data_IF_904676193309
#
_entry.id   IF_904676193309
#
_cell.length_a   1.000
_cell.length_b   1.000
_cell.length_c   1.000
_cell.angle_alpha   90.00
_cell.angle_beta   90.00
_cell.angle_gamma   90.00
#
_symmetry.space_group_name_H-M   'P 1'
#
loop_
_entity.id
_entity.type
_entity.pdbx_description
1 polymer ?
#
# COMPACT_ATOMS: atom_id res chain seq x y z
N UNK A 1 22.84 -5.36 16.45
CA UNK A 1 21.47 -5.69 15.66
C UNK A 1 20.74 -5.03 15.54
N UNK A 2 20.25 -5.11 14.41
CA UNK A 2 19.09 -3.35 13.85
C UNK A 2 17.79 -4.38 13.89
N UNK A 3 17.06 -3.67 14.16
CA UNK A 3 15.42 -4.61 14.08
C UNK A 3 14.86 -4.32 13.00
N UNK A 4 15.33 -5.87 12.19
CA UNK A 4 14.59 -5.95 10.78
C UNK A 4 13.56 -6.20 10.65
N UNK A 5 13.03 -4.44 10.97
CA UNK A 5 11.63 -4.18 10.51
C UNK A 5 11.07 -5.09 9.08
N UNK A 6 9.71 -5.73 9.85
CA UNK A 6 9.48 -6.91 8.49
C UNK A 6 9.08 -6.06 7.58
N UNK A 7 8.68 -6.19 6.24
CA UNK A 7 7.92 -5.67 5.23
C UNK A 7 6.46 -5.68 6.07
N UNK A 8 5.34 -4.40 5.88
CA UNK A 8 3.92 -5.08 5.64
C UNK A 8 3.44 -5.58 4.37
N UNK A 9 2.40 -6.21 4.52
CA UNK A 9 1.63 -6.93 3.26
C UNK A 9 1.46 -5.55 1.75
N UNK A 10 1.90 -5.26 1.43
CA UNK A 10 1.81 -4.02 0.07
C UNK A 10 0.65 -4.85 -0.27
N UNK A 11 -0.71 -3.89 -0.44
CA UNK A 11 -1.81 -3.99 -1.55
C UNK A 11 -1.78 -2.92 -2.67
N UNK A 12 -2.67 -3.45 -3.70
CA UNK A 12 -2.94 -2.10 -4.74
C UNK A 12 -3.68 -0.80 -4.65
N UNK A 13 -3.31 0.46 -4.06
CA UNK A 13 -4.18 1.02 -3.72
C UNK A 13 -5.44 1.42 -4.63
N UNK A 14 -5.20 1.08 -5.92
CA UNK A 14 -6.60 0.78 -6.85
C UNK A 14 -7.58 0.03 -6.20
N UNK A 15 -7.45 -1.01 -5.39
CA UNK A 15 -8.27 -2.20 -5.27
C UNK A 15 -9.30 -1.51 -4.45
N UNK A 16 -10.98 -1.99 -4.88
CA UNK A 16 -12.23 -1.33 -3.70
C UNK A 16 -11.90 -2.11 -2.28
N UNK A 17 -12.37 -1.23 -1.38
CA UNK A 17 -12.25 -1.30 0.11
C UNK A 17 -12.65 -3.07 0.48
N UNK A 18 -13.98 -3.31 -0.03
CA UNK A 18 -14.26 -4.36 0.18
C UNK A 18 -13.18 -6.11 -0.06
N UNK A 19 -12.65 -5.50 -1.23
CA UNK A 19 -11.77 -7.01 -1.52
C UNK A 19 -10.67 -6.21 -1.07
N UNK A 20 -9.66 -5.87 -0.76
CA UNK A 20 -8.70 -5.48 0.39
C UNK A 20 -8.69 -6.03 1.82
N UNK A 21 -9.54 -5.68 2.37
CA UNK A 21 -10.32 -5.91 3.73
C UNK A 21 -10.40 -7.48 3.54
N UNK A 22 -10.95 -8.35 3.15
CA UNK A 22 -11.21 -9.19 2.48
C UNK A 22 -9.67 -10.10 2.44
N UNK A 23 -9.06 -9.70 1.13
CA UNK A 23 -7.65 -10.47 0.92
C UNK A 23 -6.70 -10.20 2.20
N UNK A 24 -6.65 -9.31 3.42
CA UNK A 24 -6.12 -8.80 4.41
C UNK A 24 -6.11 -9.99 5.40
N UNK A 25 -7.39 -10.52 5.63
CA UNK A 25 -8.10 -11.10 6.67
C UNK A 25 -7.69 -13.13 5.73
N UNK A 26 -7.62 -13.02 4.76
CA UNK A 26 -7.43 -14.67 3.84
C UNK A 26 -6.00 -14.80 3.20
N UNK A 27 -5.17 -14.03 3.69
CA UNK A 27 -3.21 -14.49 3.88
C UNK A 27 -3.18 -16.29 3.29
N UNK A 28 -3.82 -17.05 3.82
CA UNK A 28 -3.49 -18.21 4.03
C UNK A 28 -4.22 -18.90 2.49
N UNK A 29 -5.54 -18.22 1.76
CA UNK A 29 -6.02 -18.66 0.89
C UNK A 29 -5.14 -17.86 -0.05
N UNK A 30 -4.52 -17.25 -0.27
CA UNK A 30 -3.28 -16.15 -1.45
C UNK A 30 -2.51 -17.01 -1.55
N UNK A 31 -1.73 -17.81 -0.53
CA UNK A 31 -0.55 -18.39 -0.64
C UNK A 31 -1.20 -19.80 -1.64
N UNK A 32 -2.08 -20.67 -0.70
CA UNK A 32 -3.12 -22.00 -1.69
C UNK A 32 -3.31 -21.36 -2.95
N UNK A 33 -4.11 -20.24 -3.42
CA UNK A 33 -3.79 -19.70 -4.97
C UNK A 33 -2.77 -20.25 -5.80
N UNK A 34 -1.51 -19.60 -4.83
CA UNK A 34 -0.44 -19.49 -5.46
C UNK A 34 0.76 -20.64 -5.93
N UNK A 35 0.09 -21.31 -4.74
CA UNK A 35 0.34 -22.99 -5.01
C UNK A 35 -0.43 -23.92 -5.87
N UNK A 36 -1.17 -23.20 -6.94
CA UNK A 36 -2.04 -23.90 -7.65
C UNK A 36 -3.80 -24.12 -7.27
N UNK A 37 -3.92 -23.77 -6.19
CA UNK A 37 -5.06 -24.14 -6.05
C UNK A 37 -6.23 -22.91 -7.13
N UNK A 38 -6.46 -23.81 -8.32
CA UNK A 38 -7.34 -22.93 -8.67
C UNK A 38 -8.96 -23.12 -8.23
N UNK A 39 -9.91 -22.31 -8.70
CA UNK A 39 -11.30 -22.16 -8.23
C UNK A 39 -12.27 -23.53 -9.39
N UNK A 40 -12.57 -24.71 -8.91
CA UNK A 40 -13.48 -25.23 -9.25
C UNK A 40 -14.64 -24.57 -10.07
N UNK A 41 -14.90 -25.38 -11.61
CA UNK A 41 -15.61 -24.21 -12.42
C UNK A 41 -16.91 -24.83 -11.67
N UNK A 42 -17.89 -23.91 -11.58
CA UNK A 42 -18.91 -23.97 -11.63
C UNK A 42 -19.64 -25.45 -12.43
N UNK A 43 -20.26 -26.25 -11.53
CA UNK A 43 -20.99 -27.46 -11.57
C UNK A 43 -21.77 -26.89 -12.17
N UNK A 44 -22.61 -26.21 -12.99
CA UNK A 44 -23.39 -25.48 -13.10
C UNK A 44 -25.01 -25.95 -12.27
N UNK A 45 -26.19 -25.62 -11.90
CA UNK A 45 -27.27 -26.17 -10.89
C UNK A 45 -28.18 -27.01 -11.73
N UNK A 46 -28.02 -26.67 -12.89
CA UNK A 46 -28.59 -27.14 -14.59
C UNK A 46 -29.10 -29.10 -13.80
N UNK A 47 -28.45 -30.09 -13.61
CA UNK A 47 -29.33 -31.48 -13.31
C UNK A 47 -29.87 -31.44 -12.46
N UNK A 48 -29.69 -30.84 -11.32
CA UNK A 48 -30.96 -30.77 -9.90
C UNK A 48 -32.22 -29.99 -10.28
N UNK A 49 -31.58 -28.74 -11.23
CA UNK A 49 -33.52 -28.48 -11.59
C UNK A 49 -33.91 -29.21 -12.98
N UNK A 50 -33.16 -29.95 -13.92
CA UNK A 50 -33.34 -30.96 -14.95
C UNK A 50 -34.38 -31.91 -14.53
N UNK A 51 -33.84 -32.75 -13.58
CA UNK A 51 -34.06 -33.71 -12.54
C UNK A 51 -35.63 -33.35 -11.92
N UNK A 52 -35.39 -32.19 -11.05
CA UNK A 52 -36.80 -31.82 -10.69
C UNK A 52 -38.08 -31.52 -11.91
N UNK A 53 -37.65 -30.96 -12.91
CA UNK A 53 -38.39 -30.93 -13.71
C UNK A 53 -38.70 -31.89 -14.90
N UNK A 54 -38.22 -32.88 -14.60
CA UNK A 54 -38.64 -34.05 -15.51
C UNK A 54 -39.50 -34.85 -14.48
N UNK A 55 -39.53 -34.99 -13.08
CA UNK A 55 -39.71 -35.62 -11.78
C UNK A 55 -41.28 -34.91 -12.02
N UNK A 56 -41.24 -33.41 -12.10
CA UNK A 56 -42.54 -32.53 -12.21
C UNK A 56 -43.64 -33.02 -13.59
N UNK A 57 -42.59 -33.13 -14.54
CA UNK A 57 -43.42 -32.97 -15.82
C UNK A 57 -44.37 -35.03 -15.58
N UNK A 58 -43.29 -36.06 -15.16
CA UNK A 58 -43.86 -37.37 -14.99
C UNK A 58 -45.27 -37.35 -14.03
N UNK A 59 -44.86 -36.88 -12.89
CA UNK A 59 -45.81 -36.54 -11.87
C UNK A 59 -47.29 -36.23 -12.20
N UNK A 60 -47.44 -35.32 -12.74
CA UNK A 60 -48.80 -34.59 -13.55
C UNK A 60 -49.70 -35.47 -14.56
N UNK A 61 -48.16 -36.36 -15.12
CA UNK A 61 -49.27 -37.04 -16.66
C UNK A 61 -49.07 -38.39 -15.99
N UNK A 62 -49.57 -38.98 -15.16
CA UNK A 62 -49.66 -39.98 -14.25
C UNK A 62 -50.82 -40.37 -12.91
N UNK A 63 -50.49 -38.53 -12.42
CA UNK A 63 -50.67 -38.88 -11.26
C UNK A 63 -52.31 -38.18 -10.74
N UNK A 64 -52.27 -36.92 -11.47
CA UNK A 64 -53.16 -36.15 -11.57
C UNK A 64 -52.86 -35.06 -10.51
N UNK A 65 -54.19 -33.75 -10.18
CA UNK A 65 -53.74 -32.40 -9.50
C UNK A 65 -52.94 -32.53 -8.06
N UNK A 66 -53.23 -33.58 -7.25
CA UNK A 66 -53.15 -33.51 -6.26
C UNK A 66 -51.63 -33.86 -5.70
N UNK A 67 -51.14 -35.44 -6.55
CA UNK A 67 -49.80 -35.60 -6.78
C UNK A 67 -48.80 -34.06 -7.34
N UNK A 68 -49.36 -33.65 -8.10
CA UNK A 68 -48.50 -32.78 -9.06
C UNK A 68 -47.91 -31.65 -8.37
N UNK A 69 -49.01 -31.56 -6.79
CA UNK A 69 -49.00 -30.56 -5.61
C UNK A 69 -47.86 -30.90 -4.69
N UNK A 70 -47.76 -31.98 -4.88
CA UNK A 70 -46.77 -32.64 -3.39
C UNK A 70 -45.74 -32.90 -4.33
N UNK A 71 -45.19 -33.20 -5.41
CA UNK A 71 -43.99 -33.34 -5.98
C UNK A 71 -44.12 -31.93 -6.23
N UNK A 72 -44.29 -30.48 -6.60
CA UNK A 72 -44.01 -29.38 -6.13
C UNK A 72 -43.66 -29.07 -4.94
N UNK A 73 -44.53 -29.21 -4.03
CA UNK A 73 -43.63 -28.86 -3.01
C UNK A 73 -42.52 -29.74 -2.34
N UNK A 74 -42.22 -30.77 -2.58
CA UNK A 74 -40.83 -31.32 -2.30
C UNK A 74 -40.05 -31.05 -3.32
N UNK A 75 -39.66 -30.72 -4.21
CA UNK A 75 -39.29 -30.16 -5.32
C UNK A 75 -38.88 -28.73 -4.31
N UNK A 76 -39.54 -27.73 -4.62
CA UNK A 76 -39.41 -26.48 -3.89
C UNK A 76 -38.66 -26.90 -2.59
N UNK A 77 -39.27 -27.54 -1.66
CA UNK A 77 -38.04 -27.96 -0.41
C UNK A 77 -36.90 -28.70 -0.48
N UNK A 78 -36.80 -29.45 -1.53
CA UNK A 78 -34.95 -29.95 -1.78
C UNK A 78 -34.25 -29.08 -2.37
N UNK A 79 -34.79 -28.18 -3.56
CA UNK A 79 -33.95 -27.01 -3.50
C UNK A 79 -33.70 -25.82 -3.25
N UNK A 80 -34.56 -25.83 -2.03
CA UNK A 80 -34.41 -24.90 -0.58
C UNK A 80 -33.30 -25.16 0.28
N UNK A 81 -33.37 -26.61 0.55
CA UNK A 81 -32.52 -27.07 1.50
C UNK A 81 -30.81 -27.00 0.92
N UNK A 82 -31.14 -27.77 -0.55
CA UNK A 82 -29.61 -27.38 -1.20
C UNK A 82 -28.81 -26.31 -1.16
N UNK A 83 -30.24 -24.97 -1.38
CA UNK A 83 -29.73 -23.79 -1.62
C UNK A 83 -29.28 -23.42 -0.08
N UNK A 84 -29.68 -23.94 1.35
CA UNK A 84 -29.61 -23.06 2.31
C UNK A 84 -27.95 -24.16 2.95
N UNK A 85 -27.66 -25.77 2.82
CA UNK A 85 -27.19 -26.42 2.61
C UNK A 85 -25.38 -26.01 1.94
N UNK A 86 -25.82 -25.22 0.47
CA UNK A 86 -24.90 -25.06 -0.12
C UNK A 86 -24.45 -23.37 0.04
N UNK A 87 -24.99 -22.99 0.68
CA UNK A 87 -24.86 -21.40 0.95
C UNK A 87 -23.52 -20.88 1.22
N UNK A 88 -23.23 -21.91 2.17
CA UNK A 88 -21.22 -21.76 2.57
C UNK A 88 -20.73 -21.87 1.79
N UNK A 89 -20.71 -23.33 1.17
CA UNK A 89 -19.80 -23.21 -0.14
C UNK A 89 -19.97 -22.35 -1.26
N UNK A 90 -21.08 -21.56 -1.48
CA UNK A 90 -21.12 -20.71 -2.36
C UNK A 90 -19.99 -19.69 -2.09
N UNK A 91 -20.53 -19.21 -0.80
CA UNK A 91 -19.44 -17.91 -0.18
C UNK A 91 -18.50 -18.05 -0.51
N UNK A 92 -17.82 -19.65 0.06
CA UNK A 92 -15.94 -19.55 0.08
C UNK A 92 -15.64 -19.96 -1.29
N UNK A 93 -16.71 -20.21 -2.29
CA UNK A 93 -15.94 -20.59 -3.77
C UNK A 93 -15.89 -18.85 -3.92
N UNK A 94 -17.34 -17.93 -3.95
CA UNK A 94 -17.22 -16.73 -4.12
C UNK A 94 -16.17 -15.74 -3.55
N UNK A 95 -15.72 -16.42 -2.58
CA UNK A 95 -14.04 -15.74 -2.11
C UNK A 95 -12.89 -16.01 -2.49
N UNK A 96 -13.20 -17.88 -2.64
CA UNK A 96 -11.58 -17.95 -3.54
C UNK A 96 -11.89 -17.39 -4.99
N UNK A 97 -12.77 -17.30 -5.63
CA UNK A 97 -12.55 -16.59 -6.84
C UNK A 97 -11.94 -15.02 -6.86
N UNK A 98 -12.59 -14.18 -5.80
CA UNK A 98 -12.01 -12.93 -5.82
C UNK A 98 -10.59 -13.33 -5.74
N UNK A 99 -10.38 -13.91 -4.49
CA UNK A 99 -8.55 -14.13 -4.13
C UNK A 99 -7.53 -14.79 -5.74
N UNK A 100 -8.38 -15.27 -6.44
CA UNK A 100 -7.66 -16.02 -7.67
C UNK A 100 -7.53 -14.61 -8.48
N UNK A 101 -8.42 -13.87 -8.89
CA UNK A 101 -8.48 -13.21 -9.72
C UNK A 101 -7.79 -11.60 -9.06
N UNK A 102 -7.52 -11.27 -8.36
CA UNK A 102 -6.63 -10.55 -7.56
C UNK A 102 -5.13 -10.85 -7.00
N UNK A 103 -5.41 -12.23 -7.02
CA UNK A 103 -3.98 -12.62 -6.22
C UNK A 103 -2.29 -12.17 -6.97
N UNK A 104 -2.70 -11.33 -7.70
CA UNK A 104 -1.21 -10.83 -8.85
C UNK A 104 -1.58 -8.99 -8.48
N UNK A 105 -2.35 -8.90 -7.28
CA UNK A 105 -2.70 -7.32 -6.76
C UNK A 105 -2.32 -7.46 -5.46
N UNK A 106 -1.32 -8.25 -4.86
CA UNK A 106 -0.65 -8.38 -3.84
C UNK A 106 0.75 -8.88 -3.58
N UNK A 107 1.59 -8.28 -2.42
CA UNK A 107 2.78 -8.88 -2.38
C UNK A 107 2.98 -9.27 -0.94
N UNK A 108 3.00 -10.37 -0.52
CA UNK A 108 3.44 -10.60 0.71
C UNK A 108 4.78 -10.77 1.36
N UNK A 109 5.42 -10.65 2.67
CA UNK A 109 6.44 -10.76 3.19
C UNK A 109 7.18 -11.92 2.61
N UNK A 110 6.21 -13.03 2.60
CA UNK A 110 6.88 -14.51 2.12
C UNK A 110 7.17 -14.49 0.95
N UNK A 111 6.78 -13.26 -0.33
CA UNK A 111 7.06 -13.44 -2.16
C UNK A 111 8.46 -12.82 -1.72
N UNK A 112 9.15 -12.12 -0.99
CA UNK A 112 10.51 -11.29 -0.44
C UNK A 112 11.52 -12.12 -0.68
N UNK A 113 12.73 -11.86 -0.99
CA UNK A 113 13.87 -12.24 0.10
C UNK A 113 14.59 -11.54 0.67
N UNK A 114 15.31 -11.55 1.44
CA UNK A 114 15.47 -10.96 2.58
C UNK A 114 16.01 -9.45 1.94
N UNK A 115 16.80 -8.73 1.26
CA UNK A 115 17.26 -7.81 0.55
C UNK A 115 15.94 -7.18 0.40
N UNK A 116 15.45 -7.67 -0.69
CA UNK A 116 13.71 -7.24 -1.35
C UNK A 116 13.15 -7.16 0.04
N UNK A 117 12.97 -7.83 0.74
CA UNK A 117 12.09 -7.43 2.22
C UNK A 117 12.70 -6.26 2.90
N UNK A 118 13.85 -5.49 2.96
CA UNK A 118 14.29 -4.58 3.90
C UNK A 118 14.25 -3.97 2.69
N UNK A 119 14.53 -3.53 1.56
CA UNK A 119 14.45 -2.43 0.63
C UNK A 119 12.62 -1.69 0.67
N UNK A 120 11.57 -2.82 1.03
CA UNK A 120 10.25 -2.93 1.01
C UNK A 120 9.95 -1.84 2.24
N UNK A 121 10.24 -2.65 3.13
CA UNK A 121 10.36 -2.19 4.54
C UNK A 121 10.91 0.02 4.81
N UNK A 122 11.65 -0.29 4.47
CA UNK A 122 12.58 1.39 3.95
C UNK A 122 11.21 1.71 3.03
N UNK A 123 10.81 1.73 1.89
CA UNK A 123 9.89 2.47 1.32
C UNK A 123 8.57 2.89 1.83
N UNK A 124 8.21 2.07 2.46
CA UNK A 124 6.94 2.00 3.23
C UNK A 124 7.42 2.78 4.56
N UNK A 125 8.47 2.56 5.20
CA UNK A 125 8.88 3.69 6.35
C UNK A 125 8.99 4.64 5.98
N UNK A 126 9.31 5.21 4.88
CA UNK A 126 9.13 6.39 4.19
C UNK A 126 8.20 7.17 3.36
N UNK A 127 7.60 6.72 2.91
CA UNK A 127 6.08 7.19 2.52
C UNK A 127 5.29 7.43 3.65
N UNK A 128 5.35 6.30 5.03
CA UNK A 128 4.84 6.63 6.27
C UNK A 128 4.84 8.09 6.63
N UNK A 129 6.20 8.18 6.81
CA UNK A 129 6.38 9.74 7.26
C UNK A 129 6.50 10.52 6.60
N UNK A 130 6.33 10.83 5.32
CA UNK A 130 5.91 12.22 4.85
C UNK A 130 4.45 12.18 4.50
N UNK A 131 3.30 10.88 4.69
CA UNK A 131 2.22 10.85 4.82
C UNK A 131 1.53 11.44 6.04
N UNK A 132 2.81 11.43 7.21
CA UNK A 132 2.56 11.45 8.40
C UNK A 132 2.83 12.54 9.20
N UNK A 133 3.25 13.34 8.27
CA UNK A 133 4.00 14.79 8.40
C UNK A 133 3.37 15.83 8.60
N UNK A 134 3.84 16.99 9.40
CA UNK A 134 2.48 17.79 9.98
C UNK A 134 2.22 18.70 9.18
N UNK A 135 3.66 18.75 7.89
CA UNK A 135 3.72 19.89 6.73
C UNK A 135 2.96 19.41 5.64
N UNK A 136 2.63 17.82 5.56
CA UNK A 136 2.08 17.27 4.68
C UNK A 136 0.12 17.64 4.79
N UNK A 137 0.22 16.93 6.64
CA UNK A 137 -1.03 17.25 6.58
C UNK A 137 -2.41 19.07 6.63
N UNK A 138 -1.01 19.80 6.97
CA UNK A 138 -1.39 21.45 7.02
C UNK A 138 -1.13 21.58 5.13
N UNK A 139 -1.16 21.11 4.12
CA UNK A 139 -1.26 21.24 2.95
C UNK A 139 -0.33 22.26 2.37
N UNK A 140 1.05 22.08 2.99
CA UNK A 140 1.90 23.24 2.52
C UNK A 140 3.28 22.09 1.56
N UNK A 141 2.76 20.44 1.71
CA UNK A 141 3.11 19.91 0.65
C UNK A 141 1.91 19.49 -0.48
N UNK A 142 2.12 18.75 -1.30
CA UNK A 142 0.93 18.75 -2.84
C UNK A 142 0.12 16.95 -2.37
N UNK A 143 -0.59 17.74 -0.76
CA UNK A 143 -1.07 16.48 -0.30
C UNK A 143 -1.88 15.79 -1.06
N UNK A 144 -2.84 16.46 -1.70
CA UNK A 144 -3.71 15.11 -2.95
C UNK A 144 -3.05 14.64 -3.87
N UNK A 145 -1.83 14.82 -4.52
CA UNK A 145 -0.86 14.48 -5.20
C UNK A 145 -0.46 12.95 -4.18
N UNK A 146 0.44 13.48 -3.03
CA UNK A 146 1.34 12.26 -2.84
C UNK A 146 0.43 11.19 -1.88
N UNK A 147 -0.93 12.27 -1.72
CA UNK A 147 -1.89 10.88 -1.16
C UNK A 147 -2.40 9.18 -2.25
N UNK A 148 -2.47 9.96 -3.41
CA UNK A 148 -2.24 9.30 -4.32
C UNK A 148 -1.04 8.52 -4.78
N UNK A 149 -0.06 9.51 -5.50
CA UNK A 149 0.98 9.07 -5.52
C UNK A 149 2.22 8.35 -4.94
N UNK A 150 2.42 8.28 -3.82
CA UNK A 150 3.20 7.92 -2.60
C UNK A 150 2.70 6.39 -2.34
N UNK A 151 1.72 6.33 -2.14
CA UNK A 151 0.82 4.50 -1.93
C UNK A 151 1.14 3.51 -3.44
N UNK A 152 0.84 4.66 -4.35
CA UNK A 152 1.18 4.04 -5.92
C UNK A 152 2.37 3.40 -6.20
N UNK A 153 3.16 4.32 -5.31
CA UNK A 153 4.68 4.25 -5.92
C UNK A 153 5.94 3.25 -4.84
N UNK A 154 4.76 3.24 -3.83
CA UNK A 154 5.45 2.12 -2.55
C UNK A 154 4.43 0.79 -3.29
N UNK A 155 3.41 0.66 -4.08
CA UNK A 155 3.11 -0.37 -4.72
C UNK A 155 3.77 -1.03 -5.83
N UNK A 156 4.39 -0.38 -6.38
CA UNK A 156 4.95 -0.32 -7.84
C UNK A 156 6.44 -0.98 -7.39
N UNK A 157 7.30 -0.17 -6.14
CA UNK A 157 8.36 -0.83 -5.74
C UNK A 157 7.85 -2.47 -5.03
N UNK A 158 6.98 -3.07 -4.44
CA UNK A 158 6.91 -4.01 -3.75
C UNK A 158 6.30 -5.13 -5.02
N UNK A 159 5.86 -4.76 -5.72
CA UNK A 159 5.77 -5.53 -7.38
C UNK A 159 6.97 -5.85 -7.79
N UNK A 160 7.68 -5.21 -8.25
CA UNK A 160 9.16 -5.22 -8.77
C UNK A 160 10.21 -6.33 -7.98
N UNK A 161 10.00 -5.38 -6.48
CA UNK A 161 11.01 -6.13 -5.55
C UNK A 161 10.47 -7.90 -5.27
N UNK A 162 9.20 -8.61 -5.91
CA UNK A 162 9.01 -9.93 -5.70
C UNK A 162 8.88 -10.29 -6.78
N UNK A 163 8.83 -9.94 -8.03
CA UNK A 163 9.14 -10.43 -9.33
C UNK A 163 10.96 -10.25 -9.42
N UNK A 164 11.25 -9.00 -8.81
CA UNK A 164 13.22 -9.63 -8.55
C UNK A 164 13.01 -11.04 -7.78
N UNK A 165 12.55 -10.95 -6.48
CA UNK A 165 12.96 -12.23 -5.75
C UNK A 165 12.98 -13.46 -6.78
N UNK A 166 11.61 -13.69 -6.92
CA UNK A 166 11.19 -14.65 -7.64
C UNK A 166 12.23 -15.48 -8.69
N UNK A 167 12.81 -13.68 -9.64
CA UNK A 167 13.93 -14.10 -10.69
C UNK A 167 14.80 -14.81 -9.97
N UNK A 168 15.83 -14.29 -9.09
CA UNK A 168 16.68 -14.35 -8.35
C UNK A 168 16.99 -15.80 -7.99
N UNK A 169 15.33 -16.36 -7.25
CA UNK A 169 14.90 -17.77 -7.01
C UNK A 169 15.09 -18.57 -8.14
N UNK A 170 14.41 -18.47 -9.62
CA UNK A 170 14.53 -19.06 -10.25
C UNK A 170 16.16 -19.02 -10.59
N UNK A 171 16.71 -18.17 -11.26
CA UNK A 171 18.16 -17.77 -11.26
C UNK A 171 19.02 -18.53 -11.18
N UNK A 172 18.84 -18.73 -9.18
CA UNK A 172 20.18 -19.90 -8.55
C UNK A 172 19.36 -21.18 -8.66
N UNK A 173 18.40 -21.68 -9.01
CA UNK A 173 17.79 -22.48 -9.36
C UNK A 173 18.80 -23.47 -10.59
N UNK A 174 18.52 -22.62 -11.78
CA UNK A 174 19.32 -22.39 -12.80
C UNK A 174 20.56 -22.45 -12.98
N UNK A 175 21.49 -22.01 -12.45
CA UNK A 175 22.71 -21.75 -12.21
C UNK A 175 23.48 -22.52 -11.19
N UNK A 176 22.53 -23.10 -10.31
CA UNK A 176 23.52 -23.45 -9.14
C UNK A 176 24.02 -22.86 -8.07
N UNK A 177 25.02 -23.34 -7.16
CA UNK A 177 25.88 -22.36 -6.27
C UNK A 177 27.25 -22.70 -6.73
N UNK A 178 27.33 -23.76 -7.54
CA UNK A 178 28.75 -23.76 -7.77
C UNK A 178 28.78 -24.08 -9.39
N UNK A 179 28.86 -23.13 -10.39
CA UNK A 179 28.38 -23.32 -11.95
C UNK A 179 29.61 -24.06 -12.40
N UNK A 180 29.15 -24.50 -13.31
CA UNK A 180 30.43 -24.74 -14.17
C UNK A 180 31.17 -23.45 -15.16
N UNK A 181 32.50 -23.74 -15.03
CA UNK A 181 32.60 -22.55 -16.26
C UNK A 181 31.92 -21.66 -16.78
N UNK A 182 31.55 -22.62 -17.96
CA UNK A 182 31.07 -22.59 -19.15
C UNK A 182 29.82 -21.67 -18.84
N UNK A 183 28.74 -22.19 -18.08
CA UNK A 183 27.71 -22.14 -17.45
C UNK A 183 28.15 -20.28 -16.92
N UNK A 184 28.93 -20.67 -16.05
CA UNK A 184 29.53 -19.06 -15.64
C UNK A 184 29.44 -17.86 -16.36
N UNK A 185 30.31 -18.22 -17.71
CA UNK A 185 30.29 -17.49 -18.60
C UNK A 185 29.16 -16.72 -19.19
N UNK A 186 28.46 -18.01 -19.54
CA UNK A 186 26.75 -17.84 -20.28
C UNK A 186 25.69 -17.00 -19.35
N UNK A 187 26.23 -17.17 -17.70
CA UNK A 187 25.49 -16.50 -16.27
C UNK A 187 26.21 -15.06 -16.58
N UNK A 188 26.94 -14.85 -16.70
CA UNK A 188 27.24 -12.94 -16.62
C UNK A 188 26.55 -11.86 -16.76
N UNK A 189 26.17 -11.67 -18.21
CA UNK A 189 25.52 -11.02 -18.43
C UNK A 189 23.44 -10.85 -17.99
N UNK A 190 23.60 -11.85 -17.40
CA UNK A 190 21.93 -12.58 -16.54
C UNK A 190 22.20 -11.94 -15.00
N UNK A 191 23.65 -12.07 -14.27
CA UNK A 191 23.72 -11.71 -13.25
C UNK A 191 24.18 -10.04 -13.52
N UNK A 192 24.63 -9.27 -14.52
CA UNK A 192 24.65 -7.78 -14.94
C UNK A 192 23.61 -7.45 -14.81
N UNK A 193 22.30 -7.85 -15.41
CA UNK A 193 20.90 -7.73 -15.48
C UNK A 193 20.04 -7.87 -13.87
N UNK A 194 20.55 -8.30 -13.20
CA UNK A 194 19.77 -8.67 -11.59
C UNK A 194 20.67 -7.31 -10.87
N UNK A 195 21.41 -7.24 -11.22
CA UNK A 195 22.68 -5.79 -10.73
C UNK A 195 21.82 -4.51 -10.79
N UNK A 196 22.02 -4.44 -12.11
CA UNK A 196 21.36 -3.28 -12.75
C UNK A 196 20.23 -2.73 -12.00
N UNK A 197 18.84 -3.92 -12.10
CA UNK A 197 17.40 -3.70 -11.71
C UNK A 197 17.51 -3.64 -10.20
N UNK A 198 18.64 -4.09 -9.67
CA UNK A 198 18.43 -4.01 -7.99
C UNK A 198 19.21 -2.65 -7.51
N UNK A 199 20.07 -2.20 -8.42
CA UNK A 199 20.79 -0.98 -8.05
C UNK A 199 19.92 0.42 -8.59
N UNK A 200 19.07 0.19 -9.80
CA UNK A 200 17.72 0.77 -10.03
C UNK A 200 16.57 1.20 -9.02
N UNK A 201 16.39 -0.53 -8.31
CA UNK A 201 14.96 0.15 -7.51
C UNK A 201 15.76 0.25 -6.06
N UNK A 202 17.03 -0.08 -5.67
CA UNK A 202 17.34 0.72 -4.59
C UNK A 202 17.54 2.39 -4.72
N UNK A 203 18.00 3.01 -5.68
CA UNK A 203 17.95 4.40 -6.12
C UNK A 203 16.87 5.23 -5.84
N UNK A 204 15.60 4.14 -6.34
CA UNK A 204 13.75 4.86 -6.02
C UNK A 204 14.13 4.96 -4.34
N UNK A 205 14.12 3.51 -3.73
CA UNK A 205 13.55 3.63 -2.55
C UNK A 205 14.39 5.20 -1.18
N UNK A 206 16.22 5.14 -2.05
CA UNK A 206 17.07 6.25 -1.47
C UNK A 206 15.99 7.86 -1.83
N UNK A 207 15.56 8.07 -2.84
CA UNK A 207 14.97 8.72 -3.39
C UNK A 207 13.42 9.61 -2.66
N UNK A 208 12.98 8.28 -2.29
CA UNK A 208 11.56 8.33 -1.49
C UNK A 208 12.31 8.90 0.07
N UNK A 209 13.40 8.15 0.53
CA UNK A 209 13.99 8.74 1.73
C UNK A 209 14.47 9.79 1.87
N UNK A 210 15.34 10.05 1.02
CA UNK A 210 15.73 11.42 1.01
C UNK A 210 13.83 12.49 0.99
N UNK A 211 12.75 12.15 0.85
CA UNK A 211 11.54 13.52 0.69
C UNK A 211 11.55 12.86 1.80
N UNK A 212 11.14 11.59 2.29
CA UNK A 212 10.77 11.27 4.07
C UNK A 212 11.93 12.44 4.80
N UNK A 213 13.07 12.53 4.85
CA UNK A 213 14.15 13.29 5.15
C UNK A 213 13.95 14.75 5.22
N UNK A 214 13.81 15.29 4.17
CA UNK A 214 13.22 16.59 3.49
C UNK A 214 11.44 16.91 4.06
N UNK A 215 10.75 15.87 4.15
CA UNK A 215 9.39 16.11 4.88
C UNK A 215 9.56 16.38 6.61
N UNK A 216 10.47 15.65 7.22
CA UNK A 216 10.84 15.73 8.63
C UNK A 216 11.63 17.12 9.08
N UNK A 217 12.52 17.40 8.27
CA UNK A 217 12.72 18.78 8.02
C UNK A 217 12.39 20.17 8.21
N UNK A 218 11.76 19.82 7.56
CA UNK A 218 10.48 20.79 7.25
C UNK A 218 9.40 20.83 8.32
N UNK A 219 9.12 19.43 8.79
CA UNK A 219 8.44 19.87 10.34
C UNK A 219 8.89 20.31 11.44
N UNK A 220 10.22 20.24 11.68
CA UNK A 220 10.95 20.98 12.80
C UNK A 220 11.10 22.56 12.47
N UNK A 221 10.88 22.67 11.23
CA UNK A 221 10.91 24.19 11.27
C UNK A 221 9.64 24.88 11.06
N UNK A 222 9.15 24.05 10.91
CA UNK A 222 7.12 24.62 10.89
C UNK A 222 6.98 24.68 12.44
N UNK A 223 7.29 23.86 13.11
CA UNK A 223 7.07 23.49 14.19
C UNK A 223 7.75 25.19 15.38
N UNK A 224 8.80 25.16 15.09
CA UNK A 224 9.95 26.60 15.14
C UNK A 224 9.21 27.77 14.53
N UNK A 225 8.45 27.63 13.46
CA UNK A 225 8.04 28.82 12.82
C UNK A 225 6.64 29.15 13.58
N UNK A 226 5.81 28.24 14.05
CA UNK A 226 4.65 28.35 14.60
C UNK A 226 4.75 29.26 16.39
N UNK A 227 6.15 28.21 17.07
CA UNK A 227 6.34 28.93 17.88
C UNK A 227 6.53 30.59 18.25
N UNK A 228 7.56 30.53 17.20
CA UNK A 228 7.70 32.18 17.17
C UNK A 228 6.72 33.05 16.37
N UNK A 229 6.12 32.79 16.23
CA UNK A 229 4.54 33.46 15.33
C UNK A 229 3.49 33.45 16.90
N UNK A 230 3.55 32.14 17.42
CA UNK A 230 3.08 32.62 18.82
C UNK A 230 3.35 33.61 19.95
N UNK A 231 4.82 33.80 19.85
CA UNK A 231 5.51 34.98 20.98
C UNK A 231 5.28 36.15 20.01
N UNK A 232 5.16 36.83 18.63
CA UNK A 232 4.90 37.36 17.87
C UNK A 232 4.09 38.01 18.42
N UNK A 233 2.74 37.47 18.06
CA UNK A 233 1.40 37.78 18.57
C UNK A 233 1.21 38.11 20.07
N UNK A 234 2.15 38.34 21.01
CA UNK A 234 2.47 38.69 22.71
C UNK A 234 3.30 39.67 22.19
N UNK A 235 3.95 40.43 21.11
CA UNK A 235 4.92 41.50 21.09
C UNK A 235 4.18 42.64 21.48
N UNK A 236 2.96 42.94 20.97
CA UNK A 236 2.30 44.21 21.30
C UNK A 236 1.41 44.34 22.56
N UNK A 237 1.13 43.47 23.77
CA UNK A 237 1.55 43.42 25.10
C UNK A 237 2.99 43.85 25.64
N UNK A 238 3.48 43.14 25.52
CA UNK A 238 4.79 43.02 26.15
C UNK A 238 5.30 44.84 25.29
N UNK A 239 5.26 45.50 24.66
CA UNK A 239 5.53 46.83 23.80
C UNK A 239 4.78 47.76 25.11
N UNK A 240 3.46 47.22 25.25
CA UNK A 240 2.65 48.21 26.02
C UNK A 240 3.69 48.37 27.79
N UNK A 241 3.60 47.28 27.68
CA UNK A 241 4.22 46.78 29.43
C UNK A 241 5.45 47.37 29.59
N UNK A 242 6.03 47.43 28.49
CA UNK A 242 7.37 48.33 28.29
C UNK A 242 7.30 49.76 28.31
N UNK A 243 6.68 50.25 27.98
CA UNK A 243 6.11 51.67 27.73
C UNK A 243 5.59 52.17 29.06
N UNK A 244 4.85 51.08 29.85
CA UNK A 244 4.03 51.56 30.91
C UNK A 244 5.88 51.33 32.18
N UNK A 245 6.45 50.45 32.15
CA UNK A 245 7.39 50.12 32.70
C UNK A 245 8.68 51.27 33.24
N UNK A 246 9.14 51.54 31.41
CA UNK A 246 10.53 51.65 31.42
C UNK A 246 10.50 52.37 29.82
N UNK A 247 10.63 53.62 29.58
CA UNK A 247 10.58 54.24 28.69
C UNK A 247 12.29 54.11 27.92
N UNK A 248 13.02 52.94 28.32
CA UNK A 248 14.60 52.80 27.82
C UNK A 248 14.66 52.33 26.37
N UNK A 249 15.55 53.11 26.23
CA UNK A 249 15.81 52.59 24.69
C UNK A 249 16.39 51.24 24.14
N UNK A 250 17.04 50.93 25.25
CA UNK A 250 17.79 49.32 25.24
C UNK A 250 16.70 48.22 25.20
N UNK A 251 15.65 48.46 25.85
CA UNK A 251 14.21 47.47 25.29
C UNK A 251 13.73 47.45 24.42
N UNK A 252 13.63 48.73 23.61
CA UNK A 252 12.87 48.73 22.53
C UNK A 252 13.82 48.27 21.33
N UNK A 253 15.04 47.91 21.09
CA UNK A 253 16.30 47.35 20.35
C UNK A 253 16.25 45.70 20.79
N UNK A 254 15.72 45.11 22.00
CA UNK A 254 15.73 43.71 21.74
C UNK A 254 14.51 43.07 21.23
N UNK A 255 13.19 43.56 21.24
CA UNK A 255 11.95 43.65 20.26
C UNK A 255 12.39 43.64 18.76
N UNK A 256 13.15 44.79 18.70
CA UNK A 256 13.33 44.66 17.39
C UNK A 256 14.13 43.47 16.68
N UNK A 257 15.44 43.06 17.39
CA UNK A 257 15.82 42.31 17.54
C UNK A 257 14.84 40.67 17.53
N UNK A 258 13.67 40.69 18.35
CA UNK A 258 12.95 39.14 17.99
C UNK A 258 12.40 39.21 16.35
N UNK A 259 12.29 40.33 16.24
CA UNK A 259 11.39 40.70 15.17
C UNK A 259 11.88 40.12 13.78
N UNK A 260 13.34 40.44 14.02
CA UNK A 260 14.37 40.22 13.31
C UNK A 260 14.48 38.75 12.85
N UNK A 261 14.45 38.13 14.18
CA UNK A 261 15.14 36.47 14.38
C UNK A 261 13.72 36.06 13.86
N UNK A 262 12.60 36.13 13.46
CA UNK A 262 11.34 35.60 13.21
C UNK A 262 11.44 35.63 11.36
N UNK A 263 11.72 37.01 10.90
CA UNK A 263 12.04 36.86 9.74
C UNK A 263 12.84 36.14 9.02
N UNK A 264 13.59 35.83 9.47
CA UNK A 264 15.36 34.86 9.65
C UNK A 264 14.89 33.33 9.57
N UNK A 265 13.97 32.78 10.41
CA UNK A 265 13.15 31.71 10.45
C UNK A 265 12.16 31.26 9.57
N UNK A 266 11.28 32.22 9.51
CA UNK A 266 9.91 32.50 8.20
C UNK A 266 11.36 32.12 6.59
N UNK A 267 12.02 32.71 6.21
CA UNK A 267 12.44 32.85 5.27
C UNK A 267 13.61 30.82 5.17
N UNK A 268 14.06 30.44 6.37
CA UNK A 268 14.78 29.31 6.06
C UNK A 268 12.82 28.42 6.02
N UNK A 269 12.34 27.99 6.68
CA UNK A 269 11.38 27.56 6.62
C UNK A 269 10.61 27.62 5.35
N UNK A 270 10.61 28.61 4.59
CA UNK A 270 10.28 28.67 3.14
C UNK A 270 11.20 27.88 1.96
N UNK A 271 12.27 28.21 2.37
CA UNK A 271 13.08 27.27 1.52
C UNK A 271 12.98 25.90 2.08
N UNK A 272 13.05 25.40 3.11
CA UNK A 272 12.43 24.20 3.30
C UNK A 272 11.48 23.13 2.98
N UNK A 273 10.50 24.21 2.90
CA UNK A 273 9.19 23.64 2.30
C UNK A 273 9.41 23.53 0.59
N UNK A 274 10.31 24.41 -0.06
CA UNK A 274 10.92 24.40 -1.44
C UNK A 274 11.54 23.32 -1.83
N UNK A 275 12.39 22.94 -1.16
CA UNK A 275 13.61 22.06 -0.85
C UNK A 275 12.54 20.47 -0.95
N UNK A 276 11.83 20.46 0.05
CA UNK A 276 10.87 19.52 0.11
C UNK A 276 9.79 19.00 -0.83
N UNK A 277 9.37 19.91 -1.74
CA UNK A 277 8.59 19.86 -2.60
C UNK A 277 9.42 19.43 -4.33
N UNK A 278 10.74 20.11 -4.02
CA UNK A 278 11.62 19.43 -4.98
C UNK A 278 12.46 18.40 -4.95
N UNK A 279 12.26 17.38 -3.84
CA UNK A 279 12.25 16.61 -3.28
C UNK A 279 11.63 15.34 -4.15
N UNK A 280 10.54 15.82 -3.84
CA UNK A 280 8.88 15.28 -4.23
C UNK A 280 8.75 14.93 -5.74
N UNK A 281 9.58 16.02 -6.33
CA UNK A 281 9.32 15.83 -8.02
C UNK A 281 10.35 14.80 -8.33
N UNK A 282 11.54 15.26 -7.69
CA UNK A 282 12.76 14.26 -8.22
C UNK A 282 12.26 12.66 -7.80
N UNK A 283 11.76 12.09 -7.22
CA UNK A 283 11.33 11.43 -7.00
C UNK A 283 10.31 11.03 -8.03
N UNK A 284 9.06 11.60 -8.29
CA UNK A 284 8.25 11.44 -9.21
C UNK A 284 8.98 11.38 -10.78
N UNK A 285 10.12 12.07 -10.65
CA UNK A 285 10.73 11.93 -12.36
C UNK A 285 11.93 10.44 -12.20
N UNK A 286 12.48 10.06 -10.79
CA UNK A 286 12.84 8.82 -11.14
C UNK A 286 12.18 7.49 -11.20
N UNK A 287 10.93 7.73 -10.43
CA UNK A 287 9.86 6.74 -10.85
C UNK A 287 9.65 6.62 -12.39
N UNK A 288 9.44 7.62 -12.91
CA UNK A 288 9.02 7.43 -14.39
C UNK A 288 10.08 6.99 -15.30
N UNK A 289 11.23 6.99 -15.19
CA UNK A 289 12.53 6.53 -15.67
C UNK A 289 12.23 4.78 -15.60
#
# INVERSE_FOLDING_TARGET
MADRARPATALDPSLPFPIRQLLETNEELIRRVRQGLVPEAPKSPRPIVIVCAVVLMFGGALGGFSTFLILAGMTGFVTLLNRLLTADQREARRKLQIVYDHADRIVLPSDLDEQCGSLLARAQKAVKAVLHSTVHRQGLLDTDNNNVALPGEAWVIAKRLSDLSALRDKHRKIVGRNPDPLIAEADAPYSTTIKEITASLTSRVVALEAYAARARDADRLFDAFRKVTELHDLTPEFQRLLAETAPDAMATAEIAQMSTQAVAIEQVFRASIAEARQAGTHLLSVSAA
#
